data_IF_540508233134
#
_entry.id   IF_540508233134
#
_cell.length_a   1.000
_cell.length_b   1.000
_cell.length_c   1.000
_cell.angle_alpha   90.00
_cell.angle_beta   90.00
_cell.angle_gamma   90.00
#
_symmetry.space_group_name_H-M   'P 1'
#
loop_
_entity.id
_entity.type
_entity.pdbx_description
1 polymer ?
#
# COMPACT_ATOMS: atom_id res chain seq x y z
N UNK A 1 1.36 18.14 1.93
CA UNK A 1 2.23 17.92 2.29
C UNK A 1 3.50 18.22 1.89
N UNK A 2 4.51 17.88 0.85
CA UNK A 2 5.57 17.86 0.26
C UNK A 2 5.89 19.28 0.21
N UNK A 3 4.62 19.73 -0.40
CA UNK A 3 4.73 21.21 -1.25
C UNK A 3 5.21 22.14 0.33
N UNK A 4 4.82 21.82 0.75
CA UNK A 4 4.67 22.66 2.81
C UNK A 4 6.31 22.70 3.15
N UNK A 5 6.31 21.10 3.27
CA UNK A 5 7.65 20.50 3.73
C UNK A 5 8.77 21.80 2.99
N UNK A 6 8.47 21.96 1.48
CA UNK A 6 9.63 22.48 0.50
C UNK A 6 9.66 23.78 0.83
N UNK A 7 8.07 24.53 1.21
CA UNK A 7 8.41 25.67 0.77
C UNK A 7 8.19 26.40 2.59
N UNK A 8 8.53 25.80 3.94
CA UNK A 8 8.18 26.58 5.06
C UNK A 8 10.10 25.73 4.97
N UNK A 9 10.58 24.96 4.66
CA UNK A 9 12.12 23.82 5.29
C UNK A 9 11.86 23.53 6.24
N UNK A 10 10.90 22.67 7.19
CA UNK A 10 11.00 22.32 8.45
C UNK A 10 11.81 21.27 8.84
N UNK A 11 12.36 20.77 7.95
CA UNK A 11 13.39 19.49 7.87
C UNK A 11 14.96 20.15 8.27
N UNK A 12 14.81 21.74 7.43
CA UNK A 12 16.37 22.03 7.49
C UNK A 12 17.31 22.06 8.41
N UNK A 13 16.36 22.22 9.57
CA UNK A 13 17.07 22.64 10.77
C UNK A 13 17.57 21.75 11.48
N UNK A 14 17.14 20.04 11.06
CA UNK A 14 17.14 18.93 11.92
C UNK A 14 18.11 18.43 11.55
N UNK A 15 19.45 17.93 12.48
CA UNK A 15 20.72 17.47 12.80
C UNK A 15 20.70 15.96 12.85
N UNK A 16 19.29 15.68 12.72
CA UNK A 16 19.11 13.91 12.63
C UNK A 16 18.48 13.13 11.95
N UNK A 17 18.30 12.14 10.84
CA UNK A 17 16.98 11.89 10.31
C UNK A 17 15.91 10.98 10.93
N UNK A 18 16.47 11.31 12.45
CA UNK A 18 15.12 10.53 13.71
C UNK A 18 14.45 11.15 13.94
N UNK A 19 15.19 12.80 13.66
CA UNK A 19 14.52 14.11 14.34
C UNK A 19 12.67 14.16 13.90
N UNK A 20 11.70 14.49 14.84
CA UNK A 20 10.70 14.36 14.32
C UNK A 20 10.19 16.30 14.02
N UNK A 21 9.50 16.47 12.69
CA UNK A 21 9.49 17.56 12.14
C UNK A 21 7.73 17.28 12.28
N UNK A 22 7.34 18.93 12.35
CA UNK A 22 5.57 19.05 12.67
C UNK A 22 5.63 19.10 11.05
N UNK A 23 4.94 19.36 9.86
CA UNK A 23 4.07 19.85 8.78
C UNK A 23 3.81 21.05 8.93
N UNK A 24 3.79 21.87 8.78
CA UNK A 24 3.23 23.21 8.77
C UNK A 24 1.96 23.62 7.17
N UNK A 25 1.44 24.29 8.00
CA UNK A 25 0.34 24.43 7.05
C UNK A 25 -0.15 22.98 6.28
N UNK A 26 -1.10 22.35 6.99
CA UNK A 26 -1.55 21.29 6.94
C UNK A 26 -2.92 21.44 8.15
N UNK A 27 -4.19 21.00 8.01
CA UNK A 27 -5.12 20.88 8.85
C UNK A 27 -5.02 20.17 9.97
N UNK A 28 -4.67 19.17 9.79
CA UNK A 28 -4.22 18.43 11.16
C UNK A 28 -2.79 18.36 11.31
N UNK A 29 -2.29 18.03 12.77
CA UNK A 29 -1.34 17.83 13.36
C UNK A 29 -0.34 16.70 12.71
N UNK A 30 0.18 16.56 11.67
CA UNK A 30 1.07 15.55 11.07
C UNK A 30 2.51 15.79 11.23
N UNK A 31 3.24 14.85 12.07
CA UNK A 31 4.51 14.73 12.61
C UNK A 31 4.98 13.62 12.15
N UNK A 32 6.51 13.92 11.39
CA UNK A 32 7.13 12.85 10.25
C UNK A 32 8.70 12.96 10.86
N UNK A 33 9.29 11.44 10.71
CA UNK A 33 10.50 12.00 11.23
C UNK A 33 11.02 12.42 9.77
N UNK A 34 12.51 13.00 10.07
CA UNK A 34 13.29 13.43 8.58
C UNK A 34 13.01 12.55 7.45
N UNK A 35 13.76 10.93 8.09
CA UNK A 35 13.45 10.03 7.08
C UNK A 35 12.35 9.43 7.01
N UNK A 36 11.33 9.87 7.15
CA UNK A 36 10.20 9.68 6.08
C UNK A 36 9.90 10.27 4.84
N UNK A 37 10.39 11.66 4.67
CA UNK A 37 10.53 12.29 3.33
C UNK A 37 11.02 11.69 2.36
N UNK A 38 10.38 11.70 1.27
CA UNK A 38 11.52 11.36 0.28
C UNK A 38 12.45 11.69 0.06
N UNK A 39 13.22 11.28 -0.45
CA UNK A 39 14.95 11.74 -1.27
C UNK A 39 15.01 13.26 -1.53
N UNK A 40 14.04 13.25 -2.62
CA UNK A 40 14.23 14.60 -3.19
C UNK A 40 13.73 15.79 -2.30
N UNK A 41 12.56 15.31 -1.50
CA UNK A 41 12.10 16.90 -0.43
C UNK A 41 13.38 16.92 0.62
N UNK A 42 14.13 15.69 0.92
CA UNK A 42 14.80 16.13 2.07
C UNK A 42 16.45 16.60 1.34
N UNK A 43 16.93 16.80 0.42
CA UNK A 43 17.53 17.86 -0.29
C UNK A 43 17.11 19.07 -0.31
N UNK A 44 17.72 19.80 -0.68
CA UNK A 44 16.59 21.12 -1.22
C UNK A 44 16.95 20.99 -2.58
N UNK A 45 15.74 20.73 -3.11
CA UNK A 45 15.12 20.60 -3.96
C UNK A 45 14.62 21.24 -4.88
N UNK A 46 15.10 21.12 -5.89
CA UNK A 46 14.74 22.29 -7.11
C UNK A 46 12.63 22.71 -7.82
N UNK A 47 12.69 23.32 -8.59
CA UNK A 47 11.62 24.26 -8.35
C UNK A 47 10.22 23.00 -7.95
N UNK A 48 9.29 23.02 -7.22
CA UNK A 48 8.24 22.07 -7.18
C UNK A 48 7.55 22.27 -8.72
N UNK A 49 8.00 21.15 -9.32
CA UNK A 49 7.61 20.96 -11.07
C UNK A 49 6.38 20.44 -10.63
N UNK A 50 5.92 19.36 -9.99
CA UNK A 50 3.89 19.20 -9.74
C UNK A 50 3.21 19.83 -9.23
N UNK A 51 3.29 20.62 -8.62
CA UNK A 51 2.92 22.11 -8.33
C UNK A 51 2.50 23.33 -9.48
N UNK A 52 3.88 23.26 -10.19
CA UNK A 52 4.17 23.85 -11.22
C UNK A 52 3.30 23.26 -12.39
N UNK A 53 3.06 22.22 -12.51
CA UNK A 53 1.64 21.44 -13.36
C UNK A 53 0.55 21.52 -13.65
N UNK A 54 0.57 21.30 -11.69
CA UNK A 54 -1.06 21.49 -11.14
C UNK A 54 -1.25 23.03 -11.87
N UNK A 55 -0.81 23.84 -11.26
CA UNK A 55 -1.30 25.51 -11.32
C UNK A 55 -1.63 25.89 -13.28
N UNK A 56 -0.66 24.64 -14.01
CA UNK A 56 -0.39 25.04 -15.45
C UNK A 56 -2.15 24.18 -15.64
N UNK A 57 -2.50 23.64 -14.98
CA UNK A 57 -3.72 22.74 -15.58
C UNK A 57 -4.78 23.05 -15.18
N UNK A 58 -6.12 23.08 -16.31
CA UNK A 58 -7.39 23.35 -15.70
C UNK A 58 -7.92 22.59 -14.33
N UNK A 59 -6.97 21.61 -13.95
CA UNK A 59 -7.63 21.58 -12.63
C UNK A 59 -7.35 19.82 -12.65
N UNK A 60 -7.69 19.01 -11.40
CA UNK A 60 -6.73 18.11 -11.14
C UNK A 60 -8.15 16.54 -10.74
N UNK A 61 -8.57 15.62 -11.04
CA UNK A 61 -8.44 14.43 -11.01
C UNK A 61 -7.66 13.52 -10.09
N UNK A 62 -8.93 13.65 -8.97
CA UNK A 62 -8.43 12.43 -7.92
C UNK A 62 -9.28 11.20 -7.49
N UNK A 63 -8.60 10.67 -7.34
CA UNK A 63 -8.89 9.02 -6.98
C UNK A 63 -9.22 8.58 -5.81
N UNK A 64 -10.23 9.37 -5.05
CA UNK A 64 -10.72 9.72 -3.86
C UNK A 64 -12.47 9.82 -3.86
N UNK A 65 -12.88 9.97 -2.57
CA UNK A 65 -13.61 10.20 -2.48
C UNK A 65 -14.40 11.32 -1.54
N UNK A 66 -15.16 12.59 -1.60
CA UNK A 66 -15.36 13.52 -0.68
C UNK A 66 -15.49 12.39 1.02
N UNK A 67 -16.00 11.80 1.17
CA UNK A 67 -16.70 11.09 2.28
C UNK A 67 -15.31 10.69 2.95
N UNK A 68 -14.45 10.44 2.07
CA UNK A 68 -13.28 10.10 2.82
C UNK A 68 -12.02 10.68 3.43
N UNK A 69 -12.19 11.76 2.94
CA UNK A 69 -10.89 13.00 2.94
C UNK A 69 -11.60 14.42 2.59
N UNK A 70 -12.90 14.46 3.15
CA UNK A 70 -13.72 15.92 3.29
C UNK A 70 -12.99 16.76 3.45
N UNK A 71 -12.39 17.15 4.60
CA UNK A 71 -11.75 18.32 5.06
C UNK A 71 -10.74 19.01 4.10
N UNK A 72 -9.87 17.86 3.57
CA UNK A 72 -8.87 18.06 2.64
C UNK A 72 -9.00 18.35 0.84
N UNK A 73 -10.86 17.56 0.74
CA UNK A 73 -11.15 18.06 -0.61
C UNK A 73 -11.08 19.47 -0.67
N UNK A 74 -12.32 20.05 0.40
CA UNK A 74 -12.17 21.47 0.92
C UNK A 74 -11.20 22.01 1.21
N UNK A 75 -10.25 22.01 1.86
CA UNK A 75 -9.13 22.56 2.12
C UNK A 75 -8.39 22.55 0.61
N UNK A 76 -8.13 21.83 -0.31
CA UNK A 76 -7.20 21.84 -1.39
C UNK A 76 -8.34 22.79 -2.96
N UNK A 77 -9.74 22.67 -2.40
CA UNK A 77 -10.91 23.97 -3.04
C UNK A 77 -10.43 25.39 -2.63
N UNK A 78 -11.18 25.49 -1.50
CA UNK A 78 -11.24 26.78 -0.75
C UNK A 78 -10.36 27.61 -0.14
N UNK A 79 -9.45 26.82 -0.04
CA UNK A 79 -7.35 27.41 0.38
C UNK A 79 -6.51 27.35 -0.77
N UNK A 80 -6.70 26.28 -1.13
CA UNK A 80 -5.32 26.40 -2.19
C UNK A 80 -6.24 27.05 -3.70
N UNK A 81 -7.81 27.38 -3.69
CA UNK A 81 -8.08 27.60 -4.68
C UNK A 81 -8.07 26.71 -6.41
N UNK A 82 -7.78 25.74 -5.66
CA UNK A 82 -7.60 24.43 -7.05
C UNK A 82 -8.38 23.85 -7.48
N UNK A 83 -9.27 23.47 -8.75
CA UNK A 83 -10.71 22.97 -9.35
C UNK A 83 -9.69 21.37 -9.09
N UNK A 84 -10.71 20.79 -8.58
CA UNK A 84 -10.78 19.40 -8.14
C UNK A 84 -11.67 18.54 -8.10
N UNK A 85 -11.84 17.33 -8.71
CA UNK A 85 -12.82 16.33 -8.90
C UNK A 85 -12.21 14.93 -8.01
N UNK A 86 -12.79 14.87 -7.12
CA UNK A 86 -12.75 13.53 -6.56
C UNK A 86 -13.86 12.24 -7.16
N UNK A 87 -13.76 10.98 -8.07
CA UNK A 87 -14.04 10.29 -8.38
C UNK A 87 -13.97 8.74 -8.06
N UNK A 88 -13.21 8.64 -7.15
CA UNK A 88 -12.93 7.28 -6.63
C UNK A 88 -14.05 6.91 -5.72
N UNK A 89 -13.38 5.57 -5.09
CA UNK A 89 -12.70 4.52 -5.18
C UNK A 89 -13.15 4.00 -7.06
N UNK A 90 -12.12 4.87 -8.22
CA UNK A 90 -12.45 4.01 -8.90
C UNK A 90 -12.26 2.60 -9.88
N UNK A 91 -11.93 1.72 -8.82
CA UNK A 91 -11.66 0.37 -8.64
C UNK A 91 -13.15 -0.75 -8.53
N UNK A 92 -14.19 0.43 -8.15
CA UNK A 92 -15.34 0.15 -7.66
C UNK A 92 -15.90 -0.11 -9.26
N UNK A 93 -15.61 0.90 -10.75
CA UNK A 93 -16.20 0.54 -11.39
C UNK A 93 -16.47 -0.91 -12.50
N UNK A 94 -15.75 -1.99 -12.01
CA UNK A 94 -15.23 -2.85 -12.04
C UNK A 94 -16.56 -3.95 -11.27
N UNK A 95 -17.63 -4.50 -11.55
CA UNK A 95 -18.32 -4.88 -10.66
C UNK A 95 -18.59 -6.50 -10.75
N UNK A 96 -18.31 -6.98 -12.40
CA UNK A 96 -18.23 -8.23 -12.08
C UNK A 96 -17.12 -9.49 -11.51
N UNK A 97 -17.27 -10.54 -10.92
CA UNK A 97 -16.49 -11.24 -10.87
C UNK A 97 -15.48 -11.65 -11.96
N UNK A 98 -15.91 -12.14 -13.15
CA UNK A 98 -15.52 -12.12 -14.61
C UNK A 98 -14.33 -11.58 -14.70
N UNK A 99 -14.89 -9.55 -14.75
CA UNK A 99 -13.58 -8.87 -15.03
C UNK A 99 -12.63 -8.52 -13.61
N UNK A 100 -13.03 -9.22 -12.07
CA UNK A 100 -11.53 -8.71 -11.54
C UNK A 100 -10.89 -10.04 -11.58
N UNK A 101 -11.76 -11.44 -11.99
CA UNK A 101 -10.79 -12.79 -12.12
C UNK A 101 -9.91 -12.35 -13.41
N UNK A 102 -10.57 -11.62 -14.54
CA UNK A 102 -9.67 -11.46 -15.84
C UNK A 102 -8.48 -10.81 -15.34
N UNK A 103 -8.16 -10.09 -14.38
CA UNK A 103 -6.70 -9.42 -13.49
C UNK A 103 -5.91 -10.69 -13.48
N UNK A 104 -6.71 -11.92 -13.41
CA UNK A 104 -5.59 -13.02 -13.22
C UNK A 104 -5.91 -14.07 -12.60
N UNK A 105 -5.49 -15.52 -13.06
CA UNK A 105 -5.93 -16.84 -12.25
C UNK A 105 -6.37 -16.36 -10.78
N UNK A 106 -7.82 -17.49 -10.61
CA UNK A 106 -7.71 -17.67 -9.39
C UNK A 106 -7.25 -18.62 -8.43
N UNK A 107 -6.95 -17.97 -7.62
CA UNK A 107 -5.93 -19.32 -6.57
C UNK A 107 -7.02 -19.71 -6.02
N UNK A 108 -7.54 -21.14 -5.46
CA UNK A 108 -8.56 -21.39 -4.63
C UNK A 108 -8.26 -21.77 -3.41
N UNK A 109 -8.72 -21.28 -2.73
CA UNK A 109 -8.27 -20.61 -1.26
C UNK A 109 -9.20 -22.02 -0.99
N UNK A 110 -9.27 -22.52 0.28
CA UNK A 110 -9.84 -23.46 0.76
C UNK A 110 -11.15 -22.47 1.80
N UNK A 111 -12.38 -22.92 1.82
CA UNK A 111 -12.89 -22.46 2.97
C UNK A 111 -13.05 -23.07 4.12
N UNK A 112 -11.83 -22.65 4.96
CA UNK A 112 -11.84 -22.67 6.04
C UNK A 112 -11.89 -21.72 7.59
N UNK A 113 -13.20 -21.72 8.22
CA UNK A 113 -13.39 -20.91 9.13
C UNK A 113 -12.59 -19.64 10.00
N UNK A 114 -11.27 -19.66 9.39
CA UNK A 114 -9.97 -19.29 10.28
C UNK A 114 -10.15 -17.51 9.77
N UNK A 115 -9.59 -16.81 10.55
CA UNK A 115 -9.67 -15.35 9.94
C UNK A 115 -8.39 -14.88 9.33
N UNK A 116 -7.53 -14.71 8.33
CA UNK A 116 -6.67 -14.60 7.18
C UNK A 116 -5.80 -13.55 7.64
N UNK A 117 -4.72 -13.13 7.74
CA UNK A 117 -4.29 -12.53 7.48
C UNK A 117 -3.25 -12.44 5.98
N UNK A 118 -4.22 -11.66 5.25
CA UNK A 118 -3.03 -11.45 3.55
C UNK A 118 -2.15 -10.11 3.71
N UNK A 119 -1.05 -10.66 3.04
CA UNK A 119 -0.04 -10.22 2.75
C UNK A 119 0.49 -9.95 1.69
N UNK A 120 0.32 -8.45 0.86
CA UNK A 120 0.47 -8.54 -0.34
C UNK A 120 0.95 -6.83 -0.91
N UNK A 121 2.37 -7.09 -1.09
CA UNK A 121 3.09 -5.46 -1.00
C UNK A 121 3.16 -4.84 -2.58
N UNK A 122 2.56 -5.97 -3.12
CA UNK A 122 2.27 -5.72 -4.88
C UNK A 122 3.09 -5.54 -5.35
N UNK A 123 3.27 -5.80 -7.17
CA UNK A 123 4.26 -5.61 -7.62
C UNK A 123 5.25 -5.05 -8.28
N UNK A 124 5.30 -3.80 -7.10
CA UNK A 124 5.85 -2.94 -7.97
C UNK A 124 6.93 -2.91 -6.34
N UNK A 125 7.04 -3.59 -5.68
CA UNK A 125 7.45 -3.54 -4.24
C UNK A 125 8.42 -4.76 -4.78
N UNK A 126 10.07 -4.78 -4.27
CA UNK A 126 11.32 -5.34 -4.68
C UNK A 126 11.66 -5.53 -3.34
N UNK A 127 11.78 -7.01 -2.72
CA UNK A 127 11.90 -7.25 -1.73
C UNK A 127 13.33 -8.06 -1.70
N UNK A 128 14.18 -7.91 -1.02
CA UNK A 128 15.28 -8.37 -0.60
C UNK A 128 15.24 -9.63 -0.19
N UNK A 129 15.57 -10.74 -0.02
CA UNK A 129 15.41 -12.49 0.05
C UNK A 129 15.70 -12.30 1.52
N UNK A 130 16.62 -11.55 1.91
CA UNK A 130 16.89 -11.51 3.92
C UNK A 130 15.14 -10.94 4.31
N UNK A 131 14.66 -10.07 3.65
CA UNK A 131 13.31 -9.78 4.35
C UNK A 131 12.27 -10.38 4.06
N UNK A 132 11.96 -11.37 2.60
CA UNK A 132 11.32 -12.41 2.74
C UNK A 132 11.28 -13.59 3.66
N UNK A 133 12.33 -13.92 3.93
CA UNK A 133 12.32 -14.41 5.19
C UNK A 133 12.30 -14.13 6.83
N UNK A 134 12.43 -12.85 6.70
CA UNK A 134 11.89 -12.54 8.23
C UNK A 134 10.60 -12.20 8.09
N UNK A 135 9.96 -11.82 6.98
CA UNK A 135 8.44 -11.75 6.78
C UNK A 135 7.88 -13.74 6.60
N UNK A 136 8.42 -14.70 6.28
CA UNK A 136 7.98 -15.92 6.44
C UNK A 136 7.97 -16.61 8.27
N UNK A 137 9.33 -16.15 9.10
CA UNK A 137 9.60 -16.25 10.40
C UNK A 137 8.31 -15.81 10.95
N UNK A 138 8.15 -14.35 10.33
CA UNK A 138 6.88 -13.76 11.43
C UNK A 138 5.76 -14.66 11.38
N UNK A 139 5.18 -14.96 9.75
CA UNK A 139 4.13 -15.14 9.56
C UNK A 139 3.86 -16.88 10.09
N UNK A 140 5.01 -17.37 10.14
CA UNK A 140 5.21 -18.81 10.83
C UNK A 140 4.85 -18.61 12.69
N UNK A 141 5.99 -17.56 12.78
CA UNK A 141 5.64 -17.42 14.62
C UNK A 141 3.99 -16.55 14.85
N UNK A 142 3.45 -16.32 14.28
CA UNK A 142 2.13 -15.48 14.56
C UNK A 142 1.49 -16.15 15.00
N UNK A 143 1.35 -17.82 14.48
CA UNK A 143 0.39 -18.72 14.42
C UNK A 143 -0.88 -18.22 13.80
N UNK A 144 -1.00 -17.61 13.30
CA UNK A 144 -2.15 -16.81 12.34
C UNK A 144 -1.98 -17.75 10.87
N UNK A 145 -3.20 -18.27 10.58
CA UNK A 145 -3.74 -18.19 8.72
C UNK A 145 -4.00 -17.04 8.17
N UNK A 146 -2.73 -17.41 7.28
CA UNK A 146 -2.33 -16.34 6.21
C UNK A 146 -2.59 -16.84 4.41
N UNK A 147 -2.41 -15.68 3.75
CA UNK A 147 -2.13 -16.03 2.48
C UNK A 147 -0.87 -14.40 2.42
N UNK A 148 -0.15 -15.19 1.84
CA UNK A 148 1.29 -14.68 1.35
C UNK A 148 1.66 -14.65 -0.15
N UNK A 149 1.89 -13.27 -0.78
CA UNK A 149 1.36 -13.07 -2.31
C UNK A 149 3.20 -12.19 -2.45
N UNK A 150 4.04 -13.25 -3.26
CA UNK A 150 5.30 -13.16 -2.86
C UNK A 150 5.50 -12.53 -4.46
N UNK A 151 5.57 -10.68 -4.36
CA UNK A 151 5.67 -10.17 -6.15
C UNK A 151 7.34 -10.49 -6.80
N UNK A 152 7.91 -9.36 -7.07
CA UNK A 152 9.39 -10.05 -7.64
C UNK A 152 10.01 -9.68 -6.44
N UNK A 153 11.30 -10.37 -6.84
CA UNK A 153 12.52 -10.57 -5.85
C UNK A 153 13.72 -9.55 -6.13
N UNK A 154 14.43 -9.01 -4.88
CA UNK A 154 15.26 -7.79 -5.29
C UNK A 154 16.95 -9.17 -5.40
N UNK A 155 17.09 -8.59 -6.49
CA UNK A 155 18.69 -9.67 -6.35
C UNK A 155 19.63 -9.12 -6.69
N UNK A 156 20.90 -8.88 -5.70
CA UNK A 156 21.87 -8.44 -5.99
C UNK A 156 23.03 -9.44 -6.66
N UNK A 157 23.87 -8.74 -7.61
CA UNK A 157 24.47 -9.51 -8.57
C UNK A 157 25.52 -10.81 -8.27
N UNK A 158 25.71 -11.01 -6.93
CA UNK A 158 26.87 -11.26 -6.00
C UNK A 158 26.76 -12.24 -5.12
N UNK A 159 25.20 -12.78 -4.81
CA UNK A 159 24.89 -13.23 -3.39
C UNK A 159 24.62 -14.90 -3.89
N UNK A 160 24.67 -15.51 -2.81
CA UNK A 160 24.29 -17.20 -3.10
C UNK A 160 22.85 -17.02 -3.00
N UNK A 161 21.54 -16.59 -3.98
CA UNK A 161 20.44 -17.02 -4.07
C UNK A 161 20.19 -18.36 -4.56
N UNK A 162 20.95 -19.27 -4.39
CA UNK A 162 20.58 -20.47 -4.32
C UNK A 162 20.06 -21.10 -3.10
N UNK A 163 20.63 -20.50 -2.28
CA UNK A 163 20.38 -21.44 -0.49
C UNK A 163 19.28 -19.91 -0.58
N UNK A 164 19.14 -18.97 -0.52
CA UNK A 164 17.61 -17.91 -0.27
C UNK A 164 16.60 -18.89 -0.42
N UNK A 165 16.78 -19.08 -2.21
CA UNK A 165 15.41 -19.84 -2.52
C UNK A 165 15.08 -21.21 -2.18
N UNK A 166 15.99 -21.72 -1.92
CA UNK A 166 15.67 -23.66 -1.32
C UNK A 166 15.68 -23.38 -0.59
N UNK A 167 15.69 -22.14 0.53
CA UNK A 167 14.97 -21.83 1.94
C UNK A 167 13.48 -21.72 1.92
N UNK A 168 13.10 -20.55 1.05
CA UNK A 168 11.98 -20.27 0.70
C UNK A 168 10.70 -21.49 0.01
N UNK A 169 11.43 -22.02 -1.09
CA UNK A 169 10.92 -23.57 -1.45
C UNK A 169 10.72 -24.38 -0.45
N UNK A 170 11.66 -24.64 0.42
CA UNK A 170 11.46 -25.20 1.96
C UNK A 170 10.19 -25.03 3.00
N UNK A 171 10.14 -23.64 2.74
CA UNK A 171 9.07 -22.80 3.46
C UNK A 171 7.60 -23.21 3.17
N UNK A 172 7.79 -22.82 1.21
CA UNK A 172 6.31 -22.98 1.00
C UNK A 172 5.86 -24.69 1.12
N UNK A 173 6.74 -25.82 1.05
CA UNK A 173 6.45 -26.49 1.17
C UNK A 173 6.05 -27.09 2.80
N UNK A 174 6.96 -26.81 3.57
CA UNK A 174 6.06 -26.69 5.06
C UNK A 174 4.30 -26.10 5.02
N UNK A 175 4.66 -24.95 4.62
CA UNK A 175 2.83 -24.79 4.41
C UNK A 175 2.07 -24.70 3.86
N UNK A 176 2.28 -25.91 2.69
CA UNK A 176 1.52 -26.87 1.49
C UNK A 176 0.94 -28.16 2.26
N UNK A 177 1.57 -28.51 3.64
CA UNK A 177 0.90 -29.95 4.17
C UNK A 177 0.53 -29.18 6.00
N UNK A 178 0.48 -28.00 5.89
CA UNK A 178 -0.26 -26.92 6.87
C UNK A 178 -1.48 -26.35 6.49
N UNK A 179 -2.77 -26.82 7.12
CA UNK A 179 -3.78 -26.06 6.71
C UNK A 179 -3.81 -24.33 7.25
N UNK A 180 -2.33 -23.96 7.78
CA UNK A 180 -2.74 -23.08 8.19
C UNK A 180 -2.35 -21.53 7.10
N UNK A 181 -1.55 -21.67 6.05
CA UNK A 181 -0.71 -20.95 5.43
C UNK A 181 -0.67 -21.31 3.31
N UNK A 182 -0.93 -20.08 2.71
CA UNK A 182 -0.91 -20.20 1.44
C UNK A 182 0.19 -19.39 1.04
N UNK A 183 1.25 -19.95 0.27
CA UNK A 183 2.11 -18.78 -0.15
C UNK A 183 1.19 -18.87 -1.80
N UNK A 184 1.40 -18.11 -2.42
CA UNK A 184 1.22 -17.33 -3.72
C UNK A 184 2.76 -16.62 -4.70
N UNK A 185 3.39 -17.18 -5.19
CA UNK A 185 4.26 -16.51 -6.43
C UNK A 185 3.99 -15.68 -7.38
N UNK A 186 3.84 -14.35 -7.80
CA UNK A 186 3.87 -13.82 -8.67
C UNK A 186 2.66 -12.74 -8.56
N UNK A 187 1.91 -13.05 -9.08
CA UNK A 187 0.33 -12.25 -9.27
C UNK A 187 -0.43 -12.94 -8.66
N UNK A 188 -1.85 -12.62 -7.30
CA UNK A 188 -2.67 -12.86 -6.90
C UNK A 188 -4.26 -11.63 -7.47
N UNK A 189 -5.38 -12.51 -7.53
CA UNK A 189 -6.55 -11.24 -7.33
C UNK A 189 -6.95 -10.91 -6.08
N UNK A 190 -5.99 -9.76 -6.09
CA UNK A 190 -6.10 -9.10 -4.56
C UNK A 190 -7.28 -8.47 -3.98
N UNK A 191 -8.29 -8.18 -5.77
CA UNK A 191 -9.41 -7.10 -5.00
C UNK A 191 -10.66 -8.40 -4.09
N UNK A 192 -10.61 -9.59 -5.31
CA UNK A 192 -10.76 -11.37 -4.56
C UNK A 192 -10.88 -11.61 -3.13
N UNK A 193 -9.49 -11.59 -2.97
CA UNK A 193 -8.95 -12.12 -2.19
C UNK A 193 -9.23 -10.43 -0.94
N UNK A 194 -9.54 -9.90 -1.25
CA UNK A 194 -10.11 -8.76 -0.25
C UNK A 194 -11.17 -8.69 0.28
N UNK A 195 -12.25 -9.11 -1.12
CA UNK A 195 -13.28 -9.27 -0.71
C UNK A 195 -14.18 -10.77 -0.17
N UNK A 196 -13.48 -11.26 0.21
CA UNK A 196 -13.30 -12.22 0.63
C UNK A 196 -13.87 -12.54 2.31
N UNK A 197 -14.80 -13.16 2.94
CA UNK A 197 -15.00 -12.92 4.54
C UNK A 197 -14.37 -13.23 5.61
N UNK A 198 -13.28 -14.30 4.87
CA UNK A 198 -12.32 -15.19 6.05
C UNK A 198 -11.20 -13.78 6.19
N UNK A 199 -10.79 -13.14 5.37
CA UNK A 199 -9.78 -11.85 5.54
C UNK A 199 -9.89 -10.88 6.82
N UNK A 200 -9.75 -10.94 7.56
CA UNK A 200 -9.24 -10.49 8.74
C UNK A 200 -8.70 -9.21 8.99
N UNK A 201 -7.30 -9.26 8.26
CA UNK A 201 -6.25 -8.48 8.62
C UNK A 201 -5.64 -7.92 6.94
N UNK A 202 -4.85 -6.65 6.50
CA UNK A 202 -4.18 -6.76 5.55
C UNK A 202 -3.15 -5.73 5.52
N UNK A 203 -1.86 -6.61 4.90
CA UNK A 203 -0.82 -5.70 5.59
C UNK A 203 0.13 -5.54 3.73
N UNK A 204 0.02 -4.30 3.69
CA UNK A 204 0.61 -3.91 3.00
C UNK A 204 1.39 -2.43 2.38
N UNK A 205 1.83 -2.50 1.44
CA UNK A 205 3.31 -0.82 1.81
C UNK A 205 2.26 0.54 1.65
N UNK A 206 0.76 0.33 2.05
CA UNK A 206 0.29 1.41 2.28
C UNK A 206 0.22 2.53 1.13
N UNK A 207 0.11 1.92 -0.22
CA UNK A 207 0.21 2.70 -1.80
C UNK A 207 -1.37 3.32 -1.51
N UNK A 208 -1.83 4.27 -2.21
CA UNK A 208 -3.46 4.86 -2.26
C UNK A 208 -4.24 3.66 -2.66
N UNK A 209 -3.72 3.05 -3.98
CA UNK A 209 -5.04 2.17 -4.74
C UNK A 209 -5.10 0.60 -3.81
N UNK A 210 -3.78 0.68 -2.72
CA UNK A 210 -4.12 -1.01 -1.98
C UNK A 210 -4.80 0.04 -0.62
N UNK A 211 -5.31 1.16 -0.42
CA UNK A 211 -5.62 1.68 1.02
C UNK A 211 -7.41 1.54 0.33
N UNK A 212 -7.41 2.23 -1.33
CA UNK A 212 -8.94 2.12 -1.77
C UNK A 212 -9.18 1.08 -1.65
N UNK A 213 -8.50 -0.08 -1.76
CA UNK A 213 -8.95 -1.10 -2.20
C UNK A 213 -9.40 -1.97 -0.67
N UNK A 214 -8.95 -1.43 0.23
CA UNK A 214 -9.67 -1.85 1.68
C UNK A 214 -11.23 -1.05 1.95
N UNK A 215 -10.71 0.20 1.49
CA UNK A 215 -11.89 1.02 1.83
C UNK A 215 -12.92 0.74 1.31
N UNK A 216 -13.12 0.27 0.11
CA UNK A 216 -14.44 -0.49 -0.61
C UNK A 216 -14.68 -1.57 -0.12
N UNK A 217 -13.89 -2.53 0.57
CA UNK A 217 -14.67 -3.30 1.16
C UNK A 217 -15.47 -3.11 2.82
N UNK A 218 -15.01 -1.98 3.07
CA UNK A 218 -15.81 -1.43 4.13
C UNK A 218 -17.10 -0.78 3.80
N UNK A 219 -16.75 -0.22 3.16
CA UNK A 219 -18.28 0.44 2.30
C UNK A 219 -19.32 -0.32 1.78
N UNK A 220 -18.55 -2.15 1.39
CA UNK A 220 -20.11 -2.79 1.40
C UNK A 220 -20.42 -3.52 2.37
N UNK A 221 -19.65 -3.57 3.22
CA UNK A 221 -20.23 -3.88 4.41
C UNK A 221 -21.04 -2.93 5.46
N UNK A 222 -20.97 -1.72 5.41
CA UNK A 222 -22.22 -0.69 5.46
C UNK A 222 -23.08 -0.92 4.79
N UNK A 223 -23.41 -1.11 3.94
CA UNK A 223 -24.69 -1.29 2.85
C UNK A 223 -24.89 -2.52 2.73
N UNK A 224 -24.62 -3.24 3.68
CA UNK A 224 -25.39 -4.63 4.03
C UNK A 224 -26.06 -4.94 5.16
N UNK A 225 -25.44 -3.78 6.55
CA UNK A 225 -26.66 -3.93 7.41
C UNK A 225 -27.67 -3.09 7.61
#
# INVERSE_FOLDING_TARGET
>A
MIQNVNHFGPHEKLGSDLELLLVPGLLDWVELTKSQLPMFARNKGGPDKFGQLEDKSFGVVVNSSYELESKYADYFKNELGKKAWGIGPVSLCNKDEVEKSERGKAASVDEDNLKWCLNCFGSLAQLPYKQLIEIAHGLDDSKQAFVWVIGKVFTYENKDHEYEENWLVGFEMRMRESPRGVVIRGWAPQILMLEHKFVGWFVSYYRWNSTLGRERERERERERE
#
